data_IF_156174215512
#
_entry.id   IF_156174215512
#
_cell.length_a   1.000
_cell.length_b   1.000
_cell.length_c   1.000
_cell.angle_alpha   90.00
_cell.angle_beta   90.00
_cell.angle_gamma   90.00
#
_symmetry.space_group_name_H-M   'P 1'
#
loop_
_entity.id
_entity.type
_entity.pdbx_description
1 polymer ?
#
# COMPACT_ATOMS: atom_id res chain seq x y z
N UNK A 1 -5.56 20.90 -25.84
CA UNK A 1 -5.07 19.74 -26.58
C UNK A 1 -4.86 18.25 -25.88
N UNK A 2 -5.67 17.66 -25.37
CA UNK A 2 -5.49 16.63 -24.77
C UNK A 2 -5.10 15.41 -25.22
N UNK A 3 -3.79 15.53 -24.45
CA UNK A 3 -3.03 14.32 -25.22
C UNK A 3 -3.75 12.86 -25.01
N UNK A 4 -3.74 12.12 -26.92
CA UNK A 4 -4.17 10.56 -26.80
C UNK A 4 -3.46 10.48 -25.78
N UNK A 5 -4.13 9.56 -24.82
CA UNK A 5 -3.38 8.74 -23.92
C UNK A 5 -3.32 7.23 -25.07
N UNK A 6 -1.89 7.40 -25.09
CA UNK A 6 -1.48 5.86 -25.55
C UNK A 6 -1.68 4.72 -24.99
N UNK A 7 -2.63 4.00 -25.59
CA UNK A 7 -2.87 2.66 -25.22
C UNK A 7 -1.27 1.48 -25.16
N UNK A 8 -0.60 2.19 -24.75
CA UNK A 8 0.15 0.96 -24.50
C UNK A 8 0.33 0.19 -23.53
N UNK A 9 0.24 -1.16 -23.94
CA UNK A 9 -0.72 -2.01 -23.14
C UNK A 9 -0.45 -2.63 -21.64
N UNK A 10 -1.36 -1.55 -21.23
CA UNK A 10 -1.76 -1.29 -19.79
C UNK A 10 -1.20 -2.21 -18.77
N UNK A 11 -1.46 -3.70 -19.60
CA UNK A 11 -1.13 -5.21 -18.85
C UNK A 11 0.76 -5.23 -18.93
N UNK A 12 1.40 -4.41 -19.52
CA UNK A 12 2.72 -4.49 -19.44
C UNK A 12 3.37 -3.55 -18.72
N UNK A 13 2.67 -2.24 -18.97
CA UNK A 13 3.25 -1.46 -17.90
C UNK A 13 3.05 -1.54 -16.07
N UNK A 14 1.64 -1.96 -16.39
CA UNK A 14 1.07 -2.95 -14.74
C UNK A 14 2.27 -4.01 -14.43
N UNK A 15 2.62 -4.73 -15.36
CA UNK A 15 3.23 -5.89 -14.80
C UNK A 15 4.85 -5.52 -14.45
N UNK A 16 4.72 -4.47 -15.21
CA UNK A 16 6.72 -4.07 -14.70
C UNK A 16 6.61 -2.89 -13.55
N UNK A 17 5.16 -2.53 -13.34
CA UNK A 17 5.20 -1.78 -12.10
C UNK A 17 4.92 -2.65 -10.82
N UNK A 18 4.41 -3.92 -11.20
CA UNK A 18 4.39 -4.75 -10.15
C UNK A 18 5.37 -5.24 -10.13
N UNK A 19 6.96 -5.68 -10.46
CA UNK A 19 8.01 -6.27 -10.51
C UNK A 19 8.68 -5.83 -9.29
N UNK A 20 8.62 -6.41 -8.27
CA UNK A 20 9.77 -6.43 -7.12
C UNK A 20 10.78 -5.64 -7.44
N UNK A 21 11.96 -6.46 -8.24
CA UNK A 21 12.90 -6.31 -8.47
C UNK A 21 13.15 -4.71 -8.85
N UNK A 22 12.18 -4.06 -10.14
CA UNK A 22 12.27 -2.58 -10.01
C UNK A 22 12.19 -1.42 -9.12
N UNK A 23 12.02 -2.26 -7.59
CA UNK A 23 12.16 -1.32 -6.85
C UNK A 23 13.59 -1.59 -5.76
N UNK A 24 14.44 -2.60 -6.41
CA UNK A 24 15.36 -3.24 -5.30
C UNK A 24 15.26 -4.10 -4.43
N UNK A 25 14.02 -4.58 -4.21
CA UNK A 25 13.06 -5.90 -3.13
C UNK A 25 13.45 -7.28 -4.12
N UNK A 26 14.24 -7.65 -3.53
CA UNK A 26 14.93 -9.02 -3.60
C UNK A 26 13.23 -10.21 -3.38
N UNK A 27 12.51 -10.95 -4.44
CA UNK A 27 11.91 -11.53 -4.06
C UNK A 27 12.38 -12.49 -2.63
N UNK A 28 11.25 -12.45 -1.71
CA UNK A 28 11.59 -14.05 -0.50
C UNK A 28 12.16 -14.79 -1.02
N UNK A 29 13.01 -15.78 -0.40
CA UNK A 29 13.19 -17.08 -0.55
C UNK A 29 11.72 -17.73 -0.07
N UNK A 30 11.88 -19.29 -0.95
CA UNK A 30 10.44 -19.82 -0.43
C UNK A 30 10.13 -20.37 1.20
N UNK A 31 11.29 -19.35 1.77
CA UNK A 31 10.88 -19.81 3.21
C UNK A 31 9.73 -19.14 4.03
N UNK A 32 9.53 -17.97 3.34
CA UNK A 32 8.39 -16.98 4.10
C UNK A 32 7.05 -17.43 3.94
N UNK A 33 6.63 -18.82 4.52
CA UNK A 33 5.83 -19.33 5.13
C UNK A 33 5.24 -18.55 6.38
N UNK A 34 5.67 -18.45 7.50
CA UNK A 34 5.30 -17.99 8.78
C UNK A 34 4.50 -17.11 8.21
N UNK A 35 5.21 -15.45 8.05
CA UNK A 35 4.41 -14.20 7.92
C UNK A 35 2.95 -14.02 6.99
N UNK A 36 3.37 -15.40 5.90
CA UNK A 36 1.37 -15.46 5.20
C UNK A 36 0.40 -15.81 6.00
N UNK A 37 0.86 -17.05 6.71
CA UNK A 37 -0.30 -17.15 7.89
C UNK A 37 -0.21 -16.44 8.89
N UNK A 38 0.45 -15.44 9.34
CA UNK A 38 -0.23 -14.51 10.86
C UNK A 38 -0.71 -13.37 9.49
N UNK A 39 -0.10 -12.93 9.23
CA UNK A 39 -1.10 -11.57 7.90
C UNK A 39 -2.76 -12.20 7.71
N UNK A 40 -2.69 -13.97 7.53
CA UNK A 40 -4.11 -14.22 7.01
C UNK A 40 -5.29 -14.20 7.93
N UNK A 41 -4.44 -14.44 9.21
CA UNK A 41 -4.92 -14.77 10.82
C UNK A 41 -5.23 -13.63 11.49
N UNK A 42 -4.90 -12.30 10.81
CA UNK A 42 -4.75 -11.01 11.62
C UNK A 42 -5.96 -10.14 11.09
N UNK A 43 -6.08 -10.54 9.99
CA UNK A 43 -6.92 -10.02 9.38
C UNK A 43 -8.14 -10.06 9.65
N UNK A 44 -8.85 -8.56 9.77
CA UNK A 44 -10.66 -8.66 10.24
C UNK A 44 -11.15 -7.37 10.18
N UNK A 45 -12.41 -7.10 10.21
CA UNK A 45 -13.19 -6.16 10.18
C UNK A 45 -13.32 -5.16 11.15
N UNK A 46 -12.93 -3.86 11.31
CA UNK A 46 -12.98 -2.86 12.77
C UNK A 46 -14.42 -2.19 12.64
N UNK A 47 -15.12 -2.56 11.38
CA UNK A 47 -16.84 -1.84 11.78
C UNK A 47 -16.96 -0.66 10.14
N UNK A 48 -15.56 -0.50 9.85
CA UNK A 48 -15.31 0.78 8.97
C UNK A 48 -14.58 0.45 8.15
N UNK A 49 -13.57 -0.49 8.57
CA UNK A 49 -12.13 -0.82 7.25
C UNK A 49 -11.70 -2.15 7.62
N UNK A 50 -10.89 -2.74 6.76
CA UNK A 50 -10.58 -4.38 7.05
C UNK A 50 -8.83 -3.69 7.42
N UNK A 51 -8.47 -3.94 8.80
CA UNK A 51 -7.06 -4.42 9.60
C UNK A 51 -6.57 -5.72 9.96
N UNK A 52 -5.36 -5.17 9.25
CA UNK A 52 -4.39 -6.18 9.45
C UNK A 52 -3.07 -6.30 10.68
N UNK A 53 -2.95 -6.86 11.37
CA UNK A 53 -1.58 -6.68 12.02
C UNK A 53 -0.03 -6.75 11.52
N UNK A 54 0.49 -6.23 11.74
CA UNK A 54 1.97 -6.15 11.29
C UNK A 54 3.13 -7.20 12.63
N UNK A 55 3.65 -8.27 11.65
CA UNK A 55 4.33 -9.27 12.15
C UNK A 55 5.63 -9.01 13.55
N UNK A 56 6.22 -8.02 12.66
CA UNK A 56 7.16 -6.96 13.59
C UNK A 56 7.14 -5.81 14.60
N UNK A 57 5.62 -5.11 14.84
CA UNK A 57 5.54 -4.22 15.63
C UNK A 57 4.46 -4.62 16.38
N UNK A 58 4.82 -4.81 17.89
CA UNK A 58 4.34 -5.14 19.06
C UNK A 58 4.49 -4.10 19.84
N UNK A 59 3.36 -4.33 20.25
CA UNK A 59 2.48 -2.74 20.92
C UNK A 59 2.24 -1.42 20.15
N UNK A 60 1.69 -1.83 19.05
CA UNK A 60 1.31 0.04 18.44
C UNK A 60 0.91 0.60 19.58
N UNK A 61 1.32 1.99 19.46
CA UNK A 61 0.86 2.87 20.11
C UNK A 61 0.22 3.40 18.80
N UNK A 62 -1.46 4.03 19.24
CA UNK A 62 -1.78 4.73 17.70
C UNK A 62 -1.61 5.65 17.35
N UNK A 63 -0.98 5.69 16.45
CA UNK A 63 -0.44 7.42 16.01
C UNK A 63 -1.30 8.24 15.67
N UNK A 64 -1.78 9.70 15.87
CA UNK A 64 -1.96 10.53 15.90
C UNK A 64 -2.68 10.60 13.79
N UNK A 65 -3.58 10.22 13.56
CA UNK A 65 -3.87 10.84 11.72
C UNK A 65 -3.61 12.16 11.91
N UNK A 66 -3.45 12.19 9.88
CA UNK A 66 -2.76 13.57 9.32
C UNK A 66 -4.12 14.30 8.67
N UNK A 67 -5.21 14.09 9.35
CA UNK A 67 -5.84 14.47 8.15
C UNK A 67 -6.44 15.66 8.06
N UNK A 68 -6.57 16.83 9.04
CA UNK A 68 -6.27 18.06 9.47
C UNK A 68 -5.35 18.36 8.65
N UNK A 69 -4.22 18.16 8.51
CA UNK A 69 -3.05 19.06 8.27
C UNK A 69 -3.25 19.04 6.28
N UNK A 70 -3.37 17.85 5.75
CA UNK A 70 -4.18 17.04 4.28
C UNK A 70 -5.15 18.11 3.78
N UNK A 71 -6.09 18.16 4.90
CA UNK A 71 -6.99 18.83 4.37
C UNK A 71 -6.67 20.30 4.54
N UNK A 72 -5.91 20.65 5.17
CA UNK A 72 -5.63 22.29 5.37
C UNK A 72 -4.65 22.67 4.09
N UNK A 73 -4.02 21.71 3.31
CA UNK A 73 -3.26 21.73 2.43
C UNK A 73 -3.68 21.24 1.13
N UNK A 74 -5.14 20.66 0.98
CA UNK A 74 -6.05 21.06 -0.10
C UNK A 74 -6.28 22.39 -0.30
N UNK A 75 -6.92 22.53 0.82
CA UNK A 75 -7.68 24.64 0.48
C UNK A 75 -7.09 25.08 0.06
N UNK A 76 -5.27 25.11 0.19
CA UNK A 76 -4.20 26.24 0.00
C UNK A 76 -3.72 25.66 -1.14
N UNK A 77 -4.24 24.84 -2.23
CA UNK A 77 -3.64 24.50 -3.30
C UNK A 77 -5.17 24.64 -4.21
N UNK A 78 -5.84 24.54 -3.85
CA UNK A 78 -6.99 24.60 -4.89
C UNK A 78 -7.64 25.99 -4.95
N UNK A 79 -6.66 27.29 -4.36
CA UNK A 79 -6.67 28.45 -4.62
C UNK A 79 -6.15 29.22 -5.70
#
# INVERSE_FOLDING_TARGET
MFSEIETENDDETLQKFWRLDSMGIQEPSNEVHGTNSFLKDSIHYDGNRYVVELPWINNMKMLPDNFELAWTRLQQTER
#
